data_IF_898310842273
#
_entry.id   IF_898310842273
#
_cell.length_a   1.000
_cell.length_b   1.000
_cell.length_c   1.000
_cell.angle_alpha   90.00
_cell.angle_beta   90.00
_cell.angle_gamma   90.00
#
_symmetry.space_group_name_H-M   'P 1'
#
loop_
_entity.id
_entity.type
_entity.pdbx_description
1 polymer ?
#
# COMPACT_ATOMS: atom_id res chain seq x y z
N UNK A 1 41.39 7.53 3.56
CA UNK A 1 40.87 7.59 4.44
C UNK A 1 38.89 7.44 4.52
N UNK A 2 38.04 6.65 4.20
CA UNK A 2 37.21 6.96 3.01
C UNK A 2 36.24 7.20 4.74
N UNK A 3 35.48 8.79 4.35
CA UNK A 3 34.61 9.19 5.35
C UNK A 3 33.12 8.33 5.43
N UNK A 4 33.00 7.48 6.91
CA UNK A 4 31.69 7.06 7.17
C UNK A 4 30.81 8.14 6.87
N UNK A 5 30.02 8.02 5.91
CA UNK A 5 28.92 8.74 5.76
C UNK A 5 28.20 7.96 6.95
N UNK A 6 27.61 8.91 7.46
CA UNK A 6 26.86 8.72 8.76
C UNK A 6 25.44 8.60 8.46
N UNK A 7 24.59 7.82 7.81
CA UNK A 7 23.37 7.91 7.35
C UNK A 7 22.63 8.36 8.86
N UNK A 8 22.09 9.35 8.78
CA UNK A 8 20.90 9.76 10.07
C UNK A 8 19.83 9.06 9.46
N UNK A 9 19.37 7.99 10.21
CA UNK A 9 18.37 7.43 10.22
C UNK A 9 17.46 8.53 10.14
N UNK A 10 16.48 9.06 8.93
CA UNK A 10 15.76 9.47 8.95
C UNK A 10 14.13 8.93 9.82
N UNK A 11 13.36 9.19 10.48
CA UNK A 11 12.20 8.56 11.11
C UNK A 11 11.07 8.69 10.01
N UNK A 12 10.98 9.09 9.33
CA UNK A 12 10.20 9.63 8.08
C UNK A 12 10.47 8.35 7.48
N UNK A 13 11.82 7.53 7.04
CA UNK A 13 12.08 6.55 5.99
C UNK A 13 11.52 5.52 6.45
N UNK A 14 11.51 5.49 7.82
CA UNK A 14 11.18 4.40 8.88
C UNK A 14 9.89 3.65 8.43
N UNK A 15 9.02 4.84 8.65
CA UNK A 15 7.34 5.00 8.20
C UNK A 15 6.44 4.06 7.27
N UNK A 16 7.84 4.60 6.17
CA UNK A 16 7.14 4.08 4.59
C UNK A 16 7.59 2.66 4.50
N UNK A 17 8.95 2.62 4.87
CA UNK A 17 9.21 0.96 5.02
C UNK A 17 8.30 0.10 5.72
N UNK A 18 8.21 0.80 6.77
CA UNK A 18 7.31 -0.36 7.68
C UNK A 18 5.66 -0.06 7.09
N UNK A 19 5.15 0.58 6.66
CA UNK A 19 4.43 0.23 6.16
C UNK A 19 4.05 -0.55 4.56
N UNK A 20 5.09 -0.48 3.64
CA UNK A 20 5.41 -1.45 2.63
C UNK A 20 5.27 -2.72 3.27
N UNK A 21 6.36 -2.88 3.68
CA UNK A 21 6.41 -4.27 5.02
C UNK A 21 5.02 -4.81 5.32
N UNK A 22 4.56 -4.37 6.18
CA UNK A 22 3.03 -4.65 7.10
C UNK A 22 2.05 -4.88 5.41
N UNK A 23 2.07 -4.40 4.28
CA UNK A 23 1.36 -4.50 3.41
C UNK A 23 1.65 -5.62 2.52
N UNK A 24 2.33 -6.50 2.40
CA UNK A 24 3.18 -7.32 1.99
C UNK A 24 2.54 -7.99 2.57
N UNK A 25 2.88 -8.23 3.95
CA UNK A 25 2.53 -9.78 4.80
C UNK A 25 1.29 -9.69 5.04
N UNK A 26 0.66 -8.54 5.03
CA UNK A 26 -1.14 -8.75 5.26
C UNK A 26 -1.72 -9.28 3.31
N UNK A 27 -0.92 -9.14 2.45
CA UNK A 27 -1.19 -9.21 1.32
C UNK A 27 -1.07 -10.86 0.96
N UNK A 28 -0.34 -11.63 2.09
CA UNK A 28 0.09 -13.13 1.99
C UNK A 28 -0.55 -13.70 2.93
N UNK A 29 -0.81 -12.61 3.98
CA UNK A 29 -1.64 -13.34 5.16
C UNK A 29 -0.94 -14.12 6.37
N UNK A 30 0.41 -13.98 6.36
CA UNK A 30 1.16 -14.47 7.27
C UNK A 30 1.29 -13.81 8.88
N UNK A 31 0.86 -12.83 8.98
CA UNK A 31 0.83 -12.15 10.16
C UNK A 31 2.42 -12.15 11.01
N UNK A 32 2.51 -12.11 12.00
CA UNK A 32 3.19 -11.44 12.68
C UNK A 32 4.88 -12.21 12.80
N UNK A 33 4.37 -13.65 12.65
CA UNK A 33 5.59 -14.79 12.06
C UNK A 33 6.60 -14.01 11.25
N UNK A 34 5.92 -13.42 9.74
CA UNK A 34 6.61 -13.09 8.84
C UNK A 34 8.50 -12.92 9.56
N UNK A 35 9.50 -13.13 8.69
CA UNK A 35 10.72 -12.67 8.97
C UNK A 35 11.04 -11.32 7.37
N UNK A 36 10.55 -10.72 8.57
CA UNK A 36 10.11 -8.65 8.17
C UNK A 36 12.45 -8.36 7.63
N UNK A 37 13.40 -9.30 8.18
CA UNK A 37 14.61 -9.32 7.87
C UNK A 37 14.82 -9.78 6.56
N UNK A 38 14.35 -10.71 6.05
CA UNK A 38 14.29 -11.00 4.80
C UNK A 38 14.06 -10.44 3.59
N UNK A 39 12.88 -9.39 3.73
CA UNK A 39 12.29 -8.78 2.75
C UNK A 39 12.77 -7.13 2.84
N UNK A 40 13.42 -6.81 1.61
CA UNK A 40 13.46 -5.21 1.29
C UNK A 40 12.79 -4.85 0.27
N UNK A 41 13.03 -3.57 0.51
CA UNK A 41 12.09 -2.79 -0.52
C UNK A 41 13.28 -1.69 -1.81
N UNK A 42 13.05 -1.77 -2.53
CA UNK A 42 13.95 -0.73 -3.40
C UNK A 42 13.08 0.06 -4.15
N UNK A 43 13.74 1.36 -4.38
CA UNK A 43 12.44 2.47 -4.70
C UNK A 43 13.74 3.38 -5.63
N UNK A 44 13.07 3.94 -6.87
CA UNK A 44 13.11 5.24 -7.56
C UNK A 44 11.96 5.82 -7.04
N UNK A 45 12.57 7.26 -6.29
CA UNK A 45 11.72 8.45 -5.91
C UNK A 45 10.36 7.10 -4.90
N UNK A 46 10.17 6.45 -4.74
CA UNK A 46 8.85 5.99 -4.24
C UNK A 46 7.92 5.60 -5.32
N UNK A 47 7.66 5.88 -6.07
CA UNK A 47 7.16 5.78 -7.38
C UNK A 47 7.29 4.48 -8.41
N UNK A 48 8.45 3.83 -8.38
CA UNK A 48 9.11 2.67 -8.98
C UNK A 48 9.48 1.36 -8.00
N UNK A 49 8.39 0.97 -6.90
CA UNK A 49 8.63 0.41 -6.17
C UNK A 49 8.69 -0.86 -5.80
N UNK A 50 10.19 -1.58 -5.70
CA UNK A 50 10.03 -3.66 -6.26
C UNK A 50 10.41 -3.93 -4.35
N UNK A 51 10.31 -5.40 -4.60
CA UNK A 51 10.29 -6.31 -3.48
C UNK A 51 11.40 -7.23 -3.67
N UNK A 52 12.11 -7.39 -2.53
CA UNK A 52 12.97 -8.28 -3.28
C UNK A 52 13.41 -9.33 -1.56
N UNK A 53 13.23 -11.05 -1.72
CA UNK A 53 13.52 -11.67 -0.38
C UNK A 53 14.58 -12.55 -1.04
N UNK A 54 15.10 -12.23 0.13
CA UNK A 54 16.75 -13.06 0.27
C UNK A 54 17.31 -12.47 -1.09
N UNK A 55 17.24 -11.73 -1.25
CA UNK A 55 17.92 -10.65 -2.84
C UNK A 55 17.63 -11.00 -4.01
N UNK A 56 16.50 -11.81 -4.30
CA UNK A 56 15.68 -12.17 -5.09
C UNK A 56 14.29 -11.31 -5.38
N UNK A 57 14.22 -10.43 -6.34
CA UNK A 57 13.43 -9.67 -7.01
C UNK A 57 12.07 -10.27 -7.15
N UNK A 58 11.01 -10.48 -6.21
CA UNK A 58 9.42 -10.66 -6.58
C UNK A 58 8.80 -9.80 -7.98
N UNK A 59 8.72 -9.91 -9.56
CA UNK A 59 8.27 -9.28 -10.54
C UNK A 59 7.04 -9.27 -10.06
N UNK A 60 6.17 -10.31 -9.67
CA UNK A 60 4.35 -10.55 -9.71
C UNK A 60 4.03 -9.57 -8.57
N UNK A 61 4.58 -8.96 -8.30
CA UNK A 61 3.70 -7.81 -6.81
C UNK A 61 4.30 -6.36 -7.75
N UNK A 62 3.40 -5.53 -6.98
CA UNK A 62 3.07 -3.96 -7.12
C UNK A 62 2.69 -3.10 -6.08
N UNK A 63 3.41 -1.88 -5.89
CA UNK A 63 3.43 -1.87 -4.93
C UNK A 63 2.93 -0.31 -4.77
N UNK A 64 2.00 0.67 -4.01
CA UNK A 64 1.93 2.04 -4.23
C UNK A 64 2.07 2.23 -2.53
N UNK A 65 3.08 4.08 -2.42
CA UNK A 65 2.35 4.72 -1.12
C UNK A 65 2.06 5.84 -1.87
N UNK A 66 1.62 6.46 -0.29
CA UNK A 66 0.39 7.32 -0.47
C UNK A 66 0.85 7.86 1.10
N UNK A 67 1.06 9.42 1.01
CA UNK A 67 0.80 10.08 1.87
C UNK A 67 -1.25 10.61 2.13
N UNK A 68 -1.76 10.47 3.33
CA UNK A 68 -2.90 10.93 3.33
C UNK A 68 -2.96 12.52 4.49
N UNK A 69 -1.90 13.05 4.07
CA UNK A 69 -1.65 13.90 5.23
C UNK A 69 -1.08 13.54 6.46
N UNK A 70 -0.19 14.81 7.57
CA UNK A 70 0.14 14.45 8.84
C UNK A 70 0.68 13.63 8.94
N UNK A 71 1.65 13.39 7.75
CA UNK A 71 2.38 12.40 7.69
C UNK A 71 2.07 10.72 8.13
N UNK A 72 0.79 10.62 7.71
CA UNK A 72 -0.23 9.26 7.69
C UNK A 72 0.37 8.74 6.74
N UNK A 73 0.97 7.76 6.27
CA UNK A 73 1.45 6.90 5.39
C UNK A 73 0.52 5.64 5.20
N UNK A 74 0.19 5.52 4.06
CA UNK A 74 -0.71 4.41 3.69
C UNK A 74 0.06 3.52 2.27
N UNK A 75 0.12 2.21 2.10
CA UNK A 75 0.38 1.34 1.36
C UNK A 75 -0.46 0.79 0.70
N UNK A 76 -0.17 0.01 -0.71
CA UNK A 76 -1.39 -0.72 -1.29
C UNK A 76 -0.52 -2.06 -1.76
N UNK A 77 -0.58 -3.07 -1.60
CA UNK A 77 0.45 -4.28 -2.42
C UNK A 77 -0.72 -4.88 -3.13
N UNK A 78 -0.06 -5.53 -3.94
CA UNK A 78 -1.01 -6.08 -4.87
C UNK A 78 0.37 -7.49 -5.45
N UNK A 79 -0.14 -8.76 -5.23
CA UNK A 79 0.75 -10.08 -5.59
C UNK A 79 -0.07 -11.10 -6.06
N UNK A 80 0.59 -11.89 -6.71
CA UNK A 80 -0.75 -13.19 -7.04
C UNK A 80 -1.12 -13.61 -5.94
N UNK A 81 -2.52 -14.57 -5.98
CA UNK A 81 -2.61 -15.26 -4.73
C UNK A 81 -2.14 -16.53 -4.54
N UNK A 82 -1.37 -16.95 -5.08
CA UNK A 82 -0.80 -17.77 -4.83
C UNK A 82 0.60 -17.56 -3.93
N UNK A 83 0.64 -16.57 -4.03
CA UNK A 83 1.61 -16.10 -2.71
C UNK A 83 1.50 -16.11 -1.58
N UNK A 84 0.19 -16.15 -1.32
CA UNK A 84 -0.47 -16.33 0.01
C UNK A 84 -0.25 -17.59 0.92
N UNK A 85 -0.18 -17.72 1.95
CA UNK A 85 -0.29 -18.61 2.86
C UNK A 85 -0.85 -19.54 2.94
N UNK A 86 -1.21 -20.99 2.72
CA UNK A 86 -2.73 -22.01 2.66
C UNK A 86 -4.01 -21.69 3.69
N UNK A 87 -3.33 -21.33 4.90
CA UNK A 87 -4.83 -20.58 5.92
C UNK A 87 -5.86 -19.65 5.22
N UNK A 88 -4.43 -18.68 4.77
CA UNK A 88 -5.22 -17.01 3.90
C UNK A 88 -6.04 -17.62 2.86
N UNK A 89 -5.13 -18.31 2.16
CA UNK A 89 -6.02 -18.87 0.43
C UNK A 89 -7.39 -19.30 0.44
N UNK A 90 -7.82 -20.63 1.66
CA UNK A 90 -8.68 -20.83 1.89
C UNK A 90 -9.81 -19.95 2.20
N UNK A 91 -9.88 -18.90 2.54
CA UNK A 91 -10.94 -17.58 2.87
C UNK A 91 -10.93 -17.00 1.29
N UNK A 92 -10.44 -17.08 0.63
CA UNK A 92 -10.15 -16.26 -0.75
C UNK A 92 -11.29 -17.12 -1.36
N UNK A 93 -12.05 -16.36 -2.01
CA UNK A 93 -13.49 -17.23 -3.21
C UNK A 93 -12.61 -17.32 -4.15
N UNK A 94 -11.81 -16.86 -5.00
CA UNK A 94 -11.19 -16.76 -5.95
C UNK A 94 -9.59 -16.90 -5.71
N UNK A 95 -9.03 -18.13 -6.20
CA UNK A 95 -7.63 -17.87 -6.40
C UNK A 95 -6.92 -18.08 -7.38
N UNK A 96 -7.92 -18.56 -8.35
CA UNK A 96 -7.10 -18.97 -9.97
C UNK A 96 -7.82 -17.75 -10.82
N UNK A 97 -6.64 -17.27 -11.56
CA UNK A 97 -6.85 -16.59 -12.62
C UNK A 97 -6.26 -16.54 -14.13
N UNK A 98 -6.89 -16.09 -14.87
CA UNK A 98 -6.15 -16.17 -16.04
C UNK A 98 -4.93 -15.29 -16.06
N UNK A 99 -3.79 -16.03 -16.34
CA UNK A 99 -2.28 -15.04 -16.60
C UNK A 99 -2.30 -13.73 -16.91
N UNK A 100 -3.26 -13.69 -18.44
CA UNK A 100 -2.92 -12.25 -18.98
C UNK A 100 -4.07 -11.27 -18.21
N UNK A 101 -5.23 -11.66 -17.42
CA UNK A 101 -6.24 -10.98 -17.17
C UNK A 101 -5.40 -10.72 -15.19
N UNK A 102 -4.71 -11.21 -15.08
CA UNK A 102 -4.10 -11.04 -13.77
C UNK A 102 -3.09 -10.19 -13.93
N UNK A 103 -2.18 -9.86 -15.39
CA UNK A 103 -1.31 -9.11 -15.25
C UNK A 103 -1.81 -7.77 -16.18
N UNK A 104 -2.69 -7.61 -16.74
CA UNK A 104 -3.46 -6.51 -17.02
C UNK A 104 -4.22 -5.46 -15.37
N UNK A 105 -4.55 -6.75 -14.28
CA UNK A 105 -5.04 -6.11 -13.26
C UNK A 105 -3.82 -5.76 -12.35
N UNK A 106 -2.61 -6.32 -12.36
CA UNK A 106 -1.61 -5.79 -11.64
C UNK A 106 -1.09 -4.32 -11.73
N UNK A 107 -1.18 -3.67 -13.50
CA UNK A 107 -0.54 -2.59 -13.72
C UNK A 107 -2.08 -1.62 -13.69
N UNK A 108 -3.50 -1.81 -12.72
CA UNK A 108 -4.54 -0.84 -12.57
C UNK A 108 -3.91 0.26 -12.17
N UNK A 109 -4.59 1.31 -12.78
CA UNK A 109 -4.38 2.74 -11.53
C UNK A 109 -4.64 2.40 -10.45
N UNK A 110 -3.97 2.74 -8.97
CA UNK A 110 -4.33 2.72 -7.94
C UNK A 110 -5.45 4.69 -7.98
N UNK A 111 -6.66 4.33 -7.90
CA UNK A 111 -7.27 5.49 -7.62
C UNK A 111 -7.18 6.04 -6.67
N UNK A 112 -7.08 7.25 -6.47
CA UNK A 112 -6.64 8.10 -5.50
C UNK A 112 -7.40 7.37 -3.73
N UNK A 113 -7.07 7.98 -2.59
CA UNK A 113 -8.51 7.53 -1.54
C UNK A 113 -9.38 8.42 -1.28
N UNK A 114 -10.01 7.94 -0.59
CA UNK A 114 -11.80 9.25 -0.60
C UNK A 114 -11.74 9.17 0.88
N UNK A 115 -11.89 9.93 1.26
CA UNK A 115 -12.30 10.03 2.76
C UNK A 115 -13.44 10.28 2.83
N UNK A 116 -13.94 8.85 3.90
CA UNK A 116 -15.61 8.89 4.21
C UNK A 116 -15.83 8.95 5.87
N UNK A 117 -16.70 10.01 5.77
CA UNK A 117 -17.39 10.07 7.13
C UNK A 117 -18.23 9.10 7.47
N UNK A 118 -18.54 9.12 9.10
CA UNK A 118 -18.91 7.84 9.61
C UNK A 118 -20.52 7.65 8.89
N UNK A 119 -21.54 8.95 8.87
CA UNK A 119 -22.67 8.74 8.02
C UNK A 119 -22.22 7.95 6.79
N UNK A 120 -21.43 8.72 5.95
CA UNK A 120 -21.66 8.10 4.50
C UNK A 120 -21.06 6.55 4.43
N UNK A 121 -20.41 5.88 5.54
CA UNK A 121 -20.25 4.21 6.00
C UNK A 121 -21.54 3.77 6.42
N UNK A 122 -22.68 4.68 6.79
CA UNK A 122 -24.30 3.86 7.12
C UNK A 122 -24.87 3.44 5.79
N UNK A 123 -25.22 2.40 5.69
CA UNK A 123 -26.15 1.73 4.52
C UNK A 123 -27.55 2.96 4.43
N UNK A 124 -27.85 2.91 2.79
CA UNK A 124 -28.91 4.10 2.80
C UNK A 124 -30.16 3.58 3.63
N UNK A 125 -30.41 2.47 4.12
CA UNK A 125 -31.62 1.73 4.49
C UNK A 125 -31.55 1.58 6.06
N UNK A 126 -30.31 2.39 6.53
CA UNK A 126 -30.28 2.64 7.85
C UNK A 126 -29.90 3.94 8.43
N UNK A 127 -29.93 4.81 7.46
CA UNK A 127 -29.28 6.23 7.49
C UNK A 127 -30.87 6.86 8.69
N UNK A 128 -32.30 6.56 8.20
CA UNK A 128 -33.41 7.25 8.69
C UNK A 128 -32.92 7.02 9.94
N UNK A 129 -33.23 5.38 10.81
CA UNK A 129 -33.12 5.19 12.22
C UNK A 129 -31.75 5.84 13.10
N UNK A 130 -30.64 6.58 12.46
CA UNK A 130 -30.04 7.64 13.09
C UNK A 130 -30.26 8.78 12.91
N UNK A 131 -31.32 9.32 12.51
CA UNK A 131 -31.87 10.72 12.01
C UNK A 131 -30.96 11.47 10.77
N UNK A 132 -30.29 10.54 10.11
CA UNK A 132 -29.75 11.05 8.88
C UNK A 132 -30.31 11.44 7.65
N UNK A 133 -30.62 12.22 7.62
CA UNK A 133 -31.14 12.69 6.29
C UNK A 133 -30.94 13.31 5.17
N UNK A 134 -29.95 12.77 4.38
CA UNK A 134 -28.98 13.14 3.19
C UNK A 134 -28.45 14.51 3.30
N UNK A 135 -26.94 13.97 3.74
CA UNK A 135 -26.14 15.35 3.58
C UNK A 135 -25.13 14.79 1.86
N UNK A 136 -25.16 16.40 1.38
CA UNK A 136 -24.21 16.15 0.73
C UNK A 136 -23.13 14.90 0.57
N UNK A 137 -22.69 13.80 -0.71
CA UNK A 137 -21.73 13.36 -0.26
C UNK A 137 -20.92 14.51 -0.83
N UNK A 138 -19.80 14.95 0.07
CA UNK A 138 -18.60 15.64 -0.42
C UNK A 138 -17.18 14.97 -0.48
N UNK A 139 -17.05 14.25 -1.63
CA UNK A 139 -16.01 13.47 -1.57
C UNK A 139 -15.07 14.28 -1.95
N UNK A 140 -14.37 14.17 -0.42
CA UNK A 140 -13.09 14.61 -0.26
C UNK A 140 -12.00 13.80 -0.63
N UNK A 141 -11.94 13.78 -2.37
CA UNK A 141 -10.76 13.08 -2.93
C UNK A 141 -9.32 13.69 -1.99
N UNK A 142 -9.04 12.49 -1.04
CA UNK A 142 -7.71 12.91 -1.36
C UNK A 142 -6.79 12.67 -2.59
N UNK A 143 -5.91 13.49 -3.42
CA UNK A 143 -5.27 13.28 -4.42
C UNK A 143 -4.22 12.74 -3.57
N UNK A 144 -4.05 11.32 -3.32
CA UNK A 144 -2.77 10.97 -2.92
C UNK A 144 -1.91 10.92 -3.85
N UNK A 145 -0.74 11.84 -3.98
CA UNK A 145 0.13 11.81 -4.92
C UNK A 145 0.94 11.04 -4.79
N UNK A 146 1.55 10.29 -5.74
CA UNK A 146 2.26 9.08 -5.44
C UNK A 146 3.79 10.04 -5.24
N UNK A 147 4.40 9.90 -3.88
CA UNK A 147 5.14 10.64 -3.45
C UNK A 147 6.23 10.75 -5.06
N UNK A 148 6.60 11.69 -5.35
CA UNK A 148 7.77 12.05 -6.13
C UNK A 148 8.54 12.96 -5.01
N UNK A 149 10.11 12.88 -5.06
CA UNK A 149 10.91 13.95 -4.40
C UNK A 149 10.92 15.36 -4.90
N UNK A 150 10.62 15.78 -5.02
CA UNK A 150 10.95 17.52 -5.49
C UNK A 150 12.88 17.49 -4.08
N UNK A 151 13.70 16.80 -4.77
CA UNK A 151 14.39 17.70 -4.72
C UNK A 151 15.23 18.26 -6.00
N UNK A 152 14.72 19.56 -5.96
CA UNK A 152 15.32 20.44 -6.57
C UNK A 152 15.63 21.66 -5.68
N UNK A 153 17.23 21.70 -5.03
CA UNK A 153 18.02 22.72 -5.40
C UNK A 153 18.40 23.55 -5.49
N UNK A 154 18.45 23.80 -4.17
CA UNK A 154 19.40 25.81 -4.02
C UNK A 154 20.92 25.24 -4.54
N UNK A 155 20.96 26.19 -5.68
CA UNK A 155 22.12 26.55 -6.16
C UNK A 155 22.38 28.21 -6.12
#
# INVERSE_FOLDING_TARGET
MAAASSCSFSPFFFEQYWCLKEAFVKAIGAGLGYRLDKLEFRHTNWINISVHIDAEELRDWRFWLFELGNRHWVSVARGHPTTAIDSYKRTLKKTEFEEEVYRSALQLPNAGFVLLTVEQLIPVSRRASFGIFSGKIVHDIIEAQETADESSSTS
#
